data_IF_235777615726
#
_entry.id   IF_235777615726
#
_cell.length_a   1.000
_cell.length_b   1.000
_cell.length_c   1.000
_cell.angle_alpha   90.00
_cell.angle_beta   90.00
_cell.angle_gamma   90.00
#
_symmetry.space_group_name_H-M   'P 1'
#
loop_
_entity.id
_entity.type
_entity.pdbx_description
1 polymer ?
#
# COMPACT_ATOMS: atom_id res chain seq x y z
N UNK A 1 -4.52 -16.80 -14.85
CA UNK A 1 -3.49 -15.87 -15.17
C UNK A 1 -3.02 -15.24 -16.42
N UNK A 2 -3.18 -14.08 -15.78
CA UNK A 2 -3.09 -12.93 -17.12
C UNK A 2 -1.89 -13.20 -17.56
N UNK A 3 -1.48 -12.41 -18.70
CA UNK A 3 -0.25 -12.96 -19.49
C UNK A 3 0.11 -11.49 -19.67
N UNK A 4 0.34 -10.62 -17.97
CA UNK A 4 0.92 -9.72 -18.23
C UNK A 4 2.21 -9.73 -17.87
N UNK A 5 2.89 -8.29 -17.93
CA UNK A 5 4.24 -8.64 -18.09
C UNK A 5 4.84 -7.96 -16.72
N UNK A 6 5.28 -8.49 -16.43
CA UNK A 6 5.88 -8.49 -14.91
C UNK A 6 7.22 -7.41 -14.54
N UNK A 7 7.30 -6.89 -15.98
CA UNK A 7 8.62 -6.19 -16.17
C UNK A 7 7.62 -4.87 -16.52
N UNK A 8 7.85 -4.05 -15.79
CA UNK A 8 7.23 -2.27 -16.28
C UNK A 8 7.88 -1.20 -16.17
N UNK A 9 7.52 0.25 -16.76
CA UNK A 9 7.93 1.18 -16.68
C UNK A 9 7.61 2.02 -16.29
N UNK A 10 7.07 2.19 -14.83
CA UNK A 10 6.13 2.88 -13.93
C UNK A 10 5.39 4.22 -14.64
N UNK A 11 6.50 4.92 -14.76
CA UNK A 11 5.92 6.18 -15.47
C UNK A 11 5.14 6.34 -16.75
N UNK A 12 5.29 5.46 -17.60
CA UNK A 12 4.72 4.92 -18.86
C UNK A 12 3.81 4.29 -18.71
N UNK A 13 3.15 3.25 -17.52
CA UNK A 13 2.10 2.99 -17.48
C UNK A 13 1.42 3.35 -16.42
N UNK A 14 1.77 4.86 -16.00
CA UNK A 14 0.99 5.74 -15.30
C UNK A 14 0.43 6.62 -16.65
N UNK A 15 1.01 6.80 -17.55
CA UNK A 15 0.84 7.80 -18.63
C UNK A 15 -0.68 6.87 -19.30
N UNK A 16 -0.52 5.39 -19.45
CA UNK A 16 -1.08 4.43 -20.24
C UNK A 16 -2.63 4.63 -19.80
N UNK A 17 -2.72 4.53 -18.42
CA UNK A 17 -3.64 4.25 -17.56
C UNK A 17 -4.42 5.39 -16.77
N UNK A 18 -3.51 6.58 -17.89
CA UNK A 18 -4.70 8.12 -16.98
C UNK A 18 -5.81 8.02 -17.00
N UNK A 19 -6.80 7.57 -17.83
CA UNK A 19 -8.35 7.67 -17.51
C UNK A 19 -8.64 6.53 -16.54
N UNK A 20 -8.01 6.01 -15.92
CA UNK A 20 -8.31 5.50 -14.73
C UNK A 20 -8.49 5.92 -13.27
N UNK A 21 -7.56 6.60 -13.34
CA UNK A 21 -7.25 7.73 -12.13
C UNK A 21 -8.06 8.85 -11.83
N UNK A 22 -9.28 8.55 -12.74
CA UNK A 22 -10.62 9.74 -12.84
C UNK A 22 -11.76 8.65 -12.55
N UNK A 23 -12.82 9.44 -11.24
CA UNK A 23 -14.24 9.11 -11.44
C UNK A 23 -14.59 8.46 -12.98
N UNK A 24 -15.61 7.66 -12.95
CA UNK A 24 -15.57 6.78 -11.46
C UNK A 24 -14.71 5.82 -11.10
N UNK A 25 -13.83 5.53 -11.74
CA UNK A 25 -12.86 4.35 -11.49
C UNK A 25 -12.01 4.90 -10.37
N UNK A 26 -10.71 6.03 -10.66
CA UNK A 26 -10.01 5.94 -9.36
C UNK A 26 -8.77 5.30 -9.65
N UNK A 27 -8.78 4.16 -9.44
CA UNK A 27 -7.59 3.47 -9.01
C UNK A 27 -7.01 2.34 -10.33
N UNK A 28 -5.98 2.14 -10.28
CA UNK A 28 -6.20 1.11 -11.00
C UNK A 28 -5.00 -0.38 -10.62
N UNK A 29 -5.12 -1.62 -10.45
CA UNK A 29 -3.96 -2.60 -10.04
C UNK A 29 -2.91 -2.14 -11.27
N UNK A 30 -2.09 -2.39 -10.84
CA UNK A 30 -0.49 -2.69 -11.89
C UNK A 30 -0.34 -4.21 -11.62
N UNK A 31 -0.07 -4.83 -10.09
CA UNK A 31 -0.28 -6.30 -10.20
C UNK A 31 -1.44 -6.73 -8.84
N UNK A 32 -1.97 -7.79 -9.32
CA UNK A 32 -2.70 -8.42 -8.17
C UNK A 32 -2.72 -9.81 -7.76
N UNK A 33 -0.88 -9.87 -7.02
CA UNK A 33 -0.23 -11.62 -6.60
C UNK A 33 -0.69 -11.54 -5.56
N UNK A 34 0.16 -11.78 -4.44
CA UNK A 34 0.23 -11.84 -3.04
C UNK A 34 0.72 -10.66 -2.65
N UNK A 35 1.66 -10.07 -3.63
CA UNK A 35 1.27 -8.18 -3.79
C UNK A 35 0.25 -7.48 -4.39
N UNK A 36 -0.57 -6.63 -3.58
CA UNK A 36 -1.19 -5.78 -4.68
C UNK A 36 -1.03 -4.74 -4.71
N UNK A 37 -0.51 -4.29 -6.01
CA UNK A 37 0.33 -2.70 -6.17
C UNK A 37 -0.48 -2.08 -6.99
N UNK A 38 -0.87 -1.06 -6.82
CA UNK A 38 -2.29 -0.11 -7.24
C UNK A 38 -1.95 1.38 -7.14
N UNK A 39 -2.05 2.27 -8.47
CA UNK A 39 -2.01 3.50 -8.02
C UNK A 39 -3.45 4.46 -8.16
N UNK A 40 -4.02 5.43 -7.92
CA UNK A 40 -5.42 5.80 -6.98
C UNK A 40 -5.23 7.21 -7.44
N UNK A 41 -6.31 7.49 -8.21
CA UNK A 41 -6.17 8.94 -8.60
C UNK A 41 -7.40 9.41 -7.81
N UNK A 42 -8.03 10.78 -8.29
CA UNK A 42 -9.11 11.38 -7.69
C UNK A 42 -9.89 12.50 -9.17
N UNK A 43 -10.48 13.14 -8.45
CA UNK A 43 -11.21 13.38 -6.71
C UNK A 43 -12.17 11.88 -6.50
N UNK A 44 -11.72 11.74 -5.31
CA UNK A 44 -12.31 10.60 -4.77
C UNK A 44 -12.41 10.92 -2.68
N UNK A 45 -13.15 11.72 -2.58
CA UNK A 45 -13.59 12.05 -0.75
C UNK A 45 -14.65 11.30 -0.30
N UNK A 46 -14.27 10.47 0.55
CA UNK A 46 -14.94 9.22 1.39
C UNK A 46 -15.23 9.37 2.76
N UNK A 47 -16.55 9.19 3.63
CA UNK A 47 -16.57 9.32 5.27
C UNK A 47 -15.96 7.42 5.70
N UNK A 48 -16.10 6.46 4.81
CA UNK A 48 -16.12 5.26 5.78
C UNK A 48 -14.44 5.25 5.80
N UNK A 49 -14.03 4.47 7.03
CA UNK A 49 -12.85 4.41 7.31
C UNK A 49 -12.69 2.39 7.17
N UNK A 50 -11.53 2.14 6.31
CA UNK A 50 -11.26 0.45 6.17
C UNK A 50 -10.27 0.48 7.17
N UNK A 51 -10.64 -0.56 7.87
CA UNK A 51 -9.43 -1.51 8.84
C UNK A 51 -9.06 -2.51 8.28
N UNK A 52 -8.03 -3.18 8.45
CA UNK A 52 -7.25 -4.36 7.56
C UNK A 52 -5.51 -4.44 8.72
N UNK A 53 -5.79 -6.08 8.51
CA UNK A 53 -4.86 -6.37 9.74
C UNK A 53 -3.53 -6.39 8.90
N UNK A 54 -3.06 -6.57 7.19
CA UNK A 54 -1.83 -5.90 7.10
C UNK A 54 -1.48 -4.15 7.02
N UNK A 55 -0.79 -4.20 6.57
CA UNK A 55 0.13 -2.68 6.35
C UNK A 55 -0.13 -2.24 5.07
N UNK A 56 0.02 -1.04 5.13
CA UNK A 56 -0.45 -0.11 3.74
C UNK A 56 0.93 0.92 3.79
N UNK A 57 1.71 0.68 2.38
CA UNK A 57 2.62 1.80 1.38
C UNK A 57 2.03 2.36 0.67
N UNK A 58 2.18 3.85 1.11
CA UNK A 58 1.69 5.17 0.61
C UNK A 58 2.92 5.89 -0.29
N UNK A 59 2.57 6.19 -1.46
CA UNK A 59 3.43 6.98 -1.59
C UNK A 59 3.03 7.91 -3.21
N UNK A 60 2.80 9.37 -2.60
CA UNK A 60 2.51 10.02 -3.54
C UNK A 60 3.50 11.07 -4.80
N UNK A 61 2.81 10.31 -6.17
CA UNK A 61 3.38 10.72 -6.89
C UNK A 61 3.31 12.15 -8.05
N UNK A 62 1.60 12.48 -7.82
CA UNK A 62 1.63 13.53 -8.62
C UNK A 62 0.37 14.11 -7.18
N UNK A 63 0.47 15.21 -6.61
CA UNK A 63 -0.77 16.23 -5.98
C UNK A 63 -0.62 15.59 -4.60
N UNK A 64 -1.08 16.10 -3.76
CA UNK A 64 -1.04 15.93 -2.14
C UNK A 64 -2.63 15.21 -2.23
N UNK A 65 -2.58 14.14 -1.06
CA UNK A 65 -3.71 13.17 -0.16
C UNK A 65 -3.98 13.71 0.70
N UNK A 66 -4.74 13.00 1.55
CA UNK A 66 -5.11 13.28 3.26
C UNK A 66 -5.85 12.03 3.33
N UNK A 67 -5.02 11.45 4.29
CA UNK A 67 -5.16 9.89 5.01
C UNK A 67 -5.85 10.37 6.41
N UNK A 68 -7.29 10.21 6.51
CA UNK A 68 -7.60 10.56 7.99
C UNK A 68 -7.43 9.11 8.60
N UNK A 69 -7.07 9.24 9.87
CA UNK A 69 -6.57 7.63 10.62
C UNK A 69 -7.89 8.19 11.55
N UNK A 70 -7.60 6.90 12.84
CA UNK A 70 -8.11 6.69 14.28
C UNK A 70 -7.00 6.55 14.70
N UNK A 71 -6.08 7.61 15.15
CA UNK A 71 -5.19 7.45 16.29
C UNK A 71 -5.29 7.27 17.80
N UNK A 72 -5.08 6.00 18.27
CA UNK A 72 -5.32 6.62 19.59
C UNK A 72 -6.93 6.41 20.02
N UNK A 73 -8.01 6.32 19.48
CA UNK A 73 -9.57 6.88 19.72
C UNK A 73 -9.92 7.91 19.33
N UNK A 74 -8.82 8.95 18.60
CA UNK A 74 -9.18 10.42 17.67
C UNK A 74 -8.98 10.31 16.36
N UNK A 75 -9.63 11.49 15.69
CA UNK A 75 -9.59 11.46 14.49
C UNK A 75 -8.23 12.52 14.17
N UNK A 76 -7.48 11.95 12.74
CA UNK A 76 -6.24 12.57 12.75
C UNK A 76 -5.91 12.77 11.40
N UNK A 77 -5.67 13.94 11.10
CA UNK A 77 -5.24 13.81 9.12
C UNK A 77 -4.00 13.68 9.04
N UNK A 78 -3.38 12.80 8.57
CA UNK A 78 -2.11 12.52 8.11
C UNK A 78 -2.09 13.34 6.27
N UNK A 79 -1.50 14.20 6.59
CA UNK A 79 -1.01 14.90 5.36
C UNK A 79 -0.13 14.39 4.01
N UNK A 80 -0.32 13.47 3.26
CA UNK A 80 1.02 13.09 2.59
C UNK A 80 0.94 13.70 1.08
N UNK A 81 2.18 14.55 1.23
CA UNK A 81 2.47 16.02 -0.01
C UNK A 81 2.97 14.91 -1.40
N UNK A 82 2.91 15.59 -2.29
CA UNK A 82 3.52 14.72 -3.45
C UNK A 82 5.28 14.86 -3.53
N UNK A 83 5.52 13.56 -3.67
CA UNK A 83 7.00 12.91 -3.31
C UNK A 83 7.29 12.63 -1.98
N UNK A 84 6.22 12.62 -0.98
CA UNK A 84 6.09 12.15 0.38
C UNK A 84 5.50 10.72 0.16
N UNK A 85 6.51 9.84 1.04
CA UNK A 85 6.15 8.70 1.72
C UNK A 85 5.41 7.95 3.27
N UNK A 86 4.55 7.23 3.00
CA UNK A 86 4.13 7.28 4.32
C UNK A 86 3.71 5.36 4.77
N UNK A 87 3.91 4.89 5.56
CA UNK A 87 3.56 3.39 6.07
C UNK A 87 2.46 3.48 7.07
N UNK A 88 1.39 2.77 6.27
CA UNK A 88 0.21 2.72 7.84
C UNK A 88 0.41 1.48 8.25
N UNK A 89 0.69 1.25 10.05
CA UNK A 89 0.66 0.00 10.52
C UNK A 89 -0.67 -0.40 10.23
N UNK A 90 -0.43 -2.05 10.53
CA UNK A 90 -1.94 -2.90 10.78
C UNK A 90 -2.80 -2.09 11.39
N UNK A 91 -4.28 -2.43 11.12
CA UNK A 91 -5.57 -3.06 12.32
C UNK A 91 -5.70 -1.06 12.82
N UNK A 92 -5.21 -0.09 12.02
CA UNK A 92 -5.55 1.50 12.12
C UNK A 92 -6.77 2.18 11.06
N UNK A 93 -8.20 1.92 12.07
CA UNK A 93 -8.62 2.92 11.03
C UNK A 93 -8.64 3.87 10.21
N UNK A 94 -8.72 3.85 8.64
CA UNK A 94 -8.21 4.80 7.90
C UNK A 94 -9.08 4.88 6.83
N UNK A 95 -9.12 6.28 6.15
CA UNK A 95 -10.10 6.89 5.40
C UNK A 95 -9.37 7.65 4.36
N UNK A 96 -9.21 7.44 3.39
CA UNK A 96 -8.38 8.43 2.06
C UNK A 96 -8.73 9.09 1.29
N UNK A 97 -8.33 10.47 1.26
CA UNK A 97 -9.22 11.33 0.90
C UNK A 97 -7.98 12.03 -0.20
N UNK A 98 -8.67 11.94 -1.71
CA UNK A 98 -7.89 12.77 -2.86
C UNK A 98 -8.73 13.62 -3.45
N UNK A 99 -7.39 14.33 -3.95
CA UNK A 99 -8.18 15.66 -4.66
C UNK A 99 -8.25 15.44 -6.36
N UNK A 100 -8.58 15.91 -7.03
CA UNK A 100 -8.47 15.81 -8.60
C UNK A 100 -6.89 16.12 -8.78
N UNK A 101 -6.84 15.66 -10.58
CA UNK A 101 -5.23 15.59 -10.92
C UNK A 101 -4.16 15.12 -9.83
N UNK A 102 -4.85 13.53 -8.79
CA UNK A 102 -3.85 13.24 -8.10
C UNK A 102 -3.25 11.40 -8.72
N UNK A 103 -2.24 10.84 -8.52
CA UNK A 103 -1.81 9.86 -8.47
C UNK A 103 -0.85 9.54 -7.20
N UNK A 104 -0.97 8.48 -6.74
CA UNK A 104 -0.48 7.94 -5.70
C UNK A 104 -0.60 6.38 -5.64
N UNK A 105 1.02 6.01 -5.56
CA UNK A 105 0.99 4.45 -5.24
C UNK A 105 0.42 3.64 -3.38
N UNK A 106 -0.35 3.09 -3.99
CA UNK A 106 -0.59 2.20 -2.84
C UNK A 106 -0.16 0.41 -2.94
N UNK A 107 0.62 -0.05 -1.91
CA UNK A 107 1.00 -1.30 -1.32
C UNK A 107 0.62 -2.36 -0.46
N UNK A 108 -0.21 -2.85 -0.72
CA UNK A 108 -0.82 -3.70 0.23
C UNK A 108 -0.61 -5.37 0.01
N UNK A 109 -0.63 -6.50 0.73
CA UNK A 109 -0.82 -7.48 0.36
C UNK A 109 -2.43 -8.69 0.11
N UNK A 110 -2.59 -9.59 -0.05
CA UNK A 110 -3.09 -10.81 -0.16
C UNK A 110 -3.28 -10.82 1.27
N UNK A 111 -4.63 -10.97 2.01
CA UNK A 111 -5.34 -11.32 3.21
C UNK A 111 -4.54 -12.92 3.28
N UNK A 112 -4.32 -13.20 4.22
CA UNK A 112 -4.23 -14.50 5.17
C UNK A 112 -6.19 -15.40 5.48
N UNK A 113 -6.43 -16.31 5.26
CA UNK A 113 -7.63 -16.95 5.57
C UNK A 113 -7.97 -16.47 6.92
N UNK A 114 -7.54 -16.38 7.48
CA UNK A 114 -7.78 -15.93 9.37
C UNK A 114 -8.07 -14.34 9.24
N UNK A 115 -7.66 -13.45 8.40
CA UNK A 115 -7.85 -12.28 8.29
C UNK A 115 -9.01 -11.47 7.89
N UNK A 116 -9.76 -10.44 8.61
CA UNK A 116 -10.26 -10.08 8.18
C UNK A 116 -10.92 -7.83 7.97
N UNK A 117 -10.82 -7.85 6.96
CA UNK A 117 -11.22 -6.67 6.72
C UNK A 117 -12.57 -5.87 7.13
N UNK A 118 -12.34 -4.69 7.28
CA UNK A 118 -13.91 -3.84 8.04
C UNK A 118 -13.99 -2.36 7.08
N UNK A 119 -15.50 -2.12 6.56
CA UNK A 119 -15.69 -1.01 6.43
C UNK A 119 -16.49 -0.19 7.42
N UNK A 120 -16.45 1.20 8.00
CA UNK A 120 -16.66 1.68 8.89
C UNK A 120 -17.30 2.65 8.66
N UNK A 121 -18.24 3.26 9.37
CA UNK A 121 -18.91 4.68 9.38
C UNK A 121 -18.88 4.88 10.63
N UNK A 122 -18.71 6.86 11.13
CA UNK A 122 -18.56 6.85 12.47
C UNK A 122 -19.73 8.01 12.60
N UNK A 123 -20.27 8.24 13.98
CA UNK A 123 -21.63 9.21 14.25
C UNK A 123 -20.80 11.17 13.76
N UNK A 124 -20.66 11.45 12.79
CA UNK A 124 -20.48 12.76 12.65
C UNK A 124 -18.79 12.74 12.63
N UNK A 125 -18.56 13.78 13.62
CA UNK A 125 -16.97 13.49 14.03
C UNK A 125 -16.21 12.76 15.31
N UNK A 126 -17.36 11.99 15.68
CA UNK A 126 -17.21 11.78 16.65
C UNK A 126 -16.62 9.94 16.25
N UNK A 127 -15.65 9.43 17.32
CA UNK A 127 -15.28 7.87 17.26
C UNK A 127 -16.56 6.93 17.74
N UNK A 128 -17.44 7.41 18.08
CA UNK A 128 -18.65 6.50 17.78
C UNK A 128 -19.14 5.82 16.57
N UNK A 129 -19.21 4.34 16.49
CA UNK A 129 -19.40 3.41 15.43
C UNK A 129 -20.59 4.00 14.83
N UNK A 130 -20.95 4.42 13.70
CA UNK A 130 -22.67 4.56 12.88
C UNK A 130 -22.82 3.23 12.73
N UNK A 131 -22.04 2.30 11.56
CA UNK A 131 -22.00 1.43 10.86
C UNK A 131 -21.08 0.58 10.52
N UNK A 132 -20.60 -0.65 10.67
CA UNK A 132 -19.77 -1.49 10.46
C UNK A 132 -20.11 -2.68 9.82
N UNK A 133 -19.44 -3.43 8.70
CA UNK A 133 -19.56 -4.83 8.05
C UNK A 133 -17.62 -5.31 8.13
N UNK A 134 -17.86 -6.51 8.34
CA UNK A 134 -16.49 -7.37 8.82
C UNK A 134 -16.64 -8.09 7.72
N UNK A 135 -15.50 -8.28 7.13
CA UNK A 135 -15.91 -9.79 5.43
C UNK A 135 -14.43 -10.01 5.77
N UNK A 136 -13.95 -11.45 4.81
CA UNK A 136 -12.71 -11.93 3.91
C UNK A 136 -12.14 -11.04 3.20
N UNK A 137 -11.50 -10.47 2.71
CA UNK A 137 -11.24 -9.70 1.62
C UNK A 137 -10.22 -10.65 0.80
N UNK A 138 -11.03 -10.76 -0.11
CA UNK A 138 -10.26 -11.25 -1.80
C UNK A 138 -10.00 -10.49 -2.42
N UNK A 139 -10.97 -9.23 -3.07
CA UNK A 139 -10.61 -8.24 -4.15
C UNK A 139 -10.89 -7.20 -3.21
N UNK A 140 -10.47 -6.75 -2.82
CA UNK A 140 -10.86 -5.19 -1.94
C UNK A 140 -11.86 -3.67 -3.09
N UNK A 141 -11.45 -3.77 -4.05
CA UNK A 141 -12.68 -3.03 -4.88
C UNK A 141 -14.01 -3.37 -5.57
N UNK A 142 -13.79 -4.74 -5.63
CA UNK A 142 -15.28 -5.14 -5.70
C UNK A 142 -16.03 -5.32 -3.90
N UNK A 143 -15.30 -5.80 -3.48
CA UNK A 143 -16.40 -6.22 -2.35
C UNK A 143 -16.47 -4.54 -1.54
N UNK A 144 -15.75 -3.91 -1.77
CA UNK A 144 -16.41 -2.43 -0.92
C UNK A 144 -17.31 -1.96 -1.32
N UNK A 145 -17.90 -2.19 -2.83
CA UNK A 145 -19.04 -1.50 -3.59
C UNK A 145 -20.21 -2.30 -2.85
N UNK A 146 -20.97 -3.37 -2.48
CA UNK A 146 -21.64 -4.08 -2.10
C UNK A 146 -21.98 -3.15 -0.87
N UNK A 147 -20.74 -3.48 0.33
CA UNK A 147 -20.92 -2.79 1.59
C UNK A 147 -21.24 -1.26 1.65
N UNK A 148 -20.33 -0.41 0.75
CA UNK A 148 -21.05 1.05 0.31
C UNK A 148 -22.74 1.07 0.23
N UNK A 149 -22.69 0.15 -0.90
CA UNK A 149 -24.53 0.35 -1.34
C UNK A 149 -25.09 -0.15 -0.09
N UNK A 150 -24.89 -0.90 0.95
CA UNK A 150 -25.74 -1.63 2.13
C UNK A 150 -26.04 -0.54 2.94
N UNK A 151 -24.69 0.20 3.16
CA UNK A 151 -24.55 1.64 3.90
C UNK A 151 -25.90 2.64 3.76
N UNK A 152 -25.54 3.01 2.38
CA UNK A 152 -26.14 3.99 1.75
C UNK A 152 -27.93 4.13 1.83
N UNK A 153 -28.48 2.29 1.87
CA UNK A 153 -29.43 1.87 1.69
C UNK A 153 -30.08 2.12 3.28
N UNK A 154 -29.66 2.23 4.09
CA UNK A 154 -29.26 1.86 5.78
C UNK A 154 -30.25 2.86 6.14
N UNK A 155 -30.73 2.19 7.73
CA UNK A 155 -31.72 3.59 8.54
C UNK A 155 -30.30 4.31 9.10
N UNK A 156 -29.10 4.07 9.27
CA UNK A 156 -27.69 4.73 10.00
C UNK A 156 -27.41 5.74 9.10
N UNK A 157 -27.56 5.30 7.79
CA UNK A 157 -27.21 6.67 6.85
C UNK A 157 -28.59 7.47 6.68
N UNK A 158 -29.42 6.93 6.71
CA UNK A 158 -30.59 8.42 6.55
C UNK A 158 -31.02 8.98 8.04
N UNK A 159 -30.59 8.27 8.99
CA UNK A 159 -30.95 9.26 10.68
C UNK A 159 -29.65 9.58 11.19
N UNK A 160 -28.46 8.80 10.38
CA UNK A 160 -26.96 9.87 11.60
C UNK A 160 -26.83 8.69 12.77
N UNK A 161 -27.63 7.73 12.94
CA UNK A 161 -27.84 7.86 14.16
C UNK A 161 -27.25 5.83 14.11
N UNK A 162 -26.75 5.03 15.31
CA UNK A 162 -26.78 3.78 15.14
C UNK A 162 -28.16 3.20 15.20
N UNK A 163 -28.24 2.35 14.50
CA UNK A 163 -29.53 1.15 14.56
C UNK A 163 -29.52 0.24 15.71
N UNK A 164 -30.71 0.56 16.71
CA UNK A 164 -30.94 -0.72 18.02
C UNK A 164 -31.17 -1.88 16.97
N UNK A 165 -31.94 -2.42 16.30
CA UNK A 165 -32.03 -2.97 15.52
C UNK A 165 -30.88 -4.23 15.19
N UNK A 166 -29.46 -3.17 14.76
CA UNK A 166 -28.35 -3.93 13.79
C UNK A 166 -27.15 -3.35 15.24
N UNK A 167 -26.94 -4.19 16.03
CA UNK A 167 -25.86 -3.66 16.72
C UNK A 167 -24.72 -3.98 16.70
N UNK A 168 -23.73 -2.88 16.87
CA UNK A 168 -22.11 -3.11 16.91
C UNK A 168 -21.78 -4.12 17.51
N UNK A 169 -20.96 -5.01 16.71
CA UNK A 169 -20.51 -6.21 17.67
C UNK A 169 -18.77 -5.76 17.94
N UNK A 170 -18.31 -6.69 19.04
CA UNK A 170 -16.48 -6.31 18.98
C UNK A 170 -15.78 -6.60 17.74
N UNK A 171 -15.30 -6.03 17.29
CA UNK A 171 -14.35 -6.04 16.47
C UNK A 171 -13.35 -7.67 16.82
N UNK A 172 -12.96 -8.33 15.82
CA UNK A 172 -12.46 -9.75 15.87
C UNK A 172 -10.87 -9.73 16.53
N UNK A 173 -10.45 -8.10 16.36
CA UNK A 173 -9.04 -8.16 16.74
C UNK A 173 -8.81 -6.96 17.19
N UNK A 174 -7.82 -6.65 18.59
CA UNK A 174 -7.85 -5.21 18.88
C UNK A 174 -7.03 -3.94 17.68
N UNK A 175 -7.52 -2.91 17.94
CA UNK A 175 -7.60 -2.10 17.13
C UNK A 175 -5.85 -1.71 17.45
N UNK A 176 -5.32 -1.18 16.52
CA UNK A 176 -4.11 -0.46 16.61
C UNK A 176 -3.40 0.38 17.88
N UNK A 177 -3.21 0.83 18.73
CA UNK A 177 -2.53 2.13 19.35
C UNK A 177 -1.09 2.82 19.20
N UNK A 178 -0.13 2.20 18.39
CA UNK A 178 0.48 2.79 17.52
C UNK A 178 0.43 4.26 17.08
N UNK A 179 1.12 5.21 17.97
CA UNK A 179 1.02 7.00 16.86
C UNK A 179 1.33 6.46 15.54
N UNK A 180 0.92 7.11 14.72
CA UNK A 180 0.98 6.81 13.13
C UNK A 180 2.73 7.88 12.73
N UNK A 181 3.42 7.45 12.31
CA UNK A 181 4.62 8.33 11.62
C UNK A 181 4.36 9.48 11.03
N UNK A 182 5.46 10.73 11.09
CA UNK A 182 4.88 11.72 10.02
C UNK A 182 5.52 11.34 8.56
N UNK A 183 4.44 11.46 7.63
CA UNK A 183 5.45 11.42 6.29
C UNK A 183 6.31 12.15 6.01
N UNK A 184 7.36 11.71 4.64
CA UNK A 184 8.73 12.32 4.77
C UNK A 184 8.77 12.20 3.24
N UNK A 185 9.37 13.22 2.62
CA UNK A 185 10.24 13.21 1.65
C UNK A 185 10.94 12.10 1.10
N UNK A 186 10.44 10.91 -0.15
CA UNK A 186 10.79 10.33 -0.38
C UNK A 186 12.64 10.32 -0.99
N UNK A 187 12.96 11.85 -1.66
CA UNK A 187 13.71 11.55 -2.42
C UNK A 187 14.66 12.42 -1.96
N UNK A 188 14.53 13.27 -0.60
CA UNK A 188 15.70 13.62 0.28
C UNK A 188 16.23 12.05 1.65
N UNK A 189 14.92 11.69 1.53
CA UNK A 189 15.19 9.96 2.54
C UNK A 189 16.68 9.47 1.87
N UNK A 190 16.01 8.89 0.29
CA UNK A 190 17.17 8.59 -0.74
C UNK A 190 18.82 8.80 -0.63
N UNK A 191 18.19 10.51 -0.85
CA UNK A 191 19.83 10.92 -1.22
C UNK A 191 20.76 11.09 0.29
N UNK A 192 20.17 11.07 1.40
CA UNK A 192 20.74 10.60 2.68
C UNK A 192 21.02 9.54 3.14
N UNK A 193 20.81 8.19 2.62
CA UNK A 193 21.24 7.04 2.24
C UNK A 193 21.57 6.75 1.07
N UNK A 194 22.19 7.48 -0.07
CA UNK A 194 23.20 6.94 -0.78
C UNK A 194 24.12 6.45 -0.61
N UNK A 195 25.04 7.24 0.40
CA UNK A 195 26.26 7.21 0.96
C UNK A 195 26.68 6.06 1.55
N UNK A 196 26.02 5.43 2.46
CA UNK A 196 26.34 4.33 3.42
C UNK A 196 26.10 2.70 2.21
N UNK A 197 25.06 3.18 1.13
CA UNK A 197 25.04 2.21 0.34
C UNK A 197 26.16 1.65 -0.79
N UNK A 198 27.11 2.34 -0.74
CA UNK A 198 28.35 2.44 -1.49
C UNK A 198 29.03 0.67 -1.14
N UNK A 199 28.64 0.72 0.41
CA UNK A 199 29.67 -0.35 0.64
C UNK A 199 28.64 -2.04 1.05
N UNK A 200 27.55 -2.16 0.00
CA UNK A 200 26.72 -3.25 -0.53
C UNK A 200 25.82 -3.64 0.65
N UNK A 201 25.61 -2.61 1.40
CA UNK A 201 24.54 -3.26 2.92
C UNK A 201 23.07 -2.50 2.43
N UNK A 202 22.10 -3.40 2.23
CA UNK A 202 20.87 -2.97 1.89
C UNK A 202 20.41 -1.50 3.47
N UNK A 203 19.39 -1.29 3.41
CA UNK A 203 18.61 -0.25 4.12
C UNK A 203 17.42 -0.26 4.21
N UNK A 204 16.89 -0.93 5.59
CA UNK A 204 15.24 -0.84 5.97
C UNK A 204 15.40 0.63 6.07
N UNK A 205 13.89 1.03 5.27
CA UNK A 205 13.60 2.79 5.52
C UNK A 205 12.55 2.71 6.81
N UNK A 206 11.98 1.75 7.09
CA UNK A 206 11.02 1.71 8.71
C UNK A 206 11.37 1.40 9.53
N UNK A 207 12.88 0.09 9.25
CA UNK A 207 12.45 -0.81 10.71
C UNK A 207 12.86 -1.88 10.56
N UNK A 208 12.97 -2.67 11.66
CA UNK A 208 12.41 -4.07 12.09
C UNK A 208 11.09 -3.99 12.57
N UNK A 209 10.18 -3.27 13.23
CA UNK A 209 9.32 -2.69 13.79
C UNK A 209 7.81 -3.13 12.97
N UNK A 210 7.84 -2.96 11.67
CA UNK A 210 6.75 -3.39 10.88
C UNK A 210 6.67 -4.52 10.52
N UNK A 211 5.50 -5.02 9.53
CA UNK A 211 5.62 -6.29 8.73
C UNK A 211 6.61 -5.91 7.06
N UNK A 212 5.82 -4.49 6.98
CA UNK A 212 6.81 -4.63 5.57
C UNK A 212 8.13 -3.90 5.80
N UNK A 213 8.65 -4.53 4.51
CA UNK A 213 10.08 -4.23 4.66
C UNK A 213 10.14 -3.11 3.21
N UNK A 214 10.11 -2.37 3.21
CA UNK A 214 11.27 -0.84 2.21
C UNK A 214 12.69 -1.11 2.09
N UNK A 215 13.47 -2.05 1.22
CA UNK A 215 15.23 -1.93 1.39
C UNK A 215 15.21 -1.11 0.17
N UNK A 216 16.41 -0.06 0.43
CA UNK A 216 16.58 0.55 -0.33
C UNK A 216 18.43 0.23 -1.01
N UNK A 217 18.53 -0.34 -2.12
CA UNK A 217 19.71 -1.19 -2.44
C UNK A 217 20.74 -0.27 -3.35
N UNK A 218 21.92 -0.55 -2.78
CA UNK A 218 22.56 0.12 -4.16
C UNK A 218 23.20 -0.52 -5.23
N UNK A 219 24.73 -0.53 -5.57
CA UNK A 219 25.59 -1.20 -6.51
C UNK A 219 25.43 -2.89 -5.94
N UNK A 220 25.97 -3.80 -6.72
CA UNK A 220 26.69 -4.68 -6.26
C UNK A 220 25.91 -5.81 -6.76
N UNK A 221 25.82 -7.18 -5.92
CA UNK A 221 25.10 -8.28 -6.30
C UNK A 221 24.09 -9.23 -5.10
N UNK A 222 23.10 -9.61 -5.33
CA UNK A 222 21.97 -10.31 -4.08
C UNK A 222 22.73 -12.12 -4.16
N UNK A 223 23.15 -12.31 -3.15
CA UNK A 223 23.14 -13.77 -3.11
C UNK A 223 21.76 -14.50 -4.55
N UNK A 224 21.78 -15.37 -4.92
CA UNK A 224 20.89 -16.09 -5.10
C UNK A 224 19.80 -16.78 -4.09
N UNK A 225 18.45 -15.93 -4.35
CA UNK A 225 17.40 -15.82 -3.51
C UNK A 225 15.91 -16.60 -3.88
N UNK A 226 15.56 -17.23 -2.69
CA UNK A 226 13.75 -17.95 -2.97
C UNK A 226 13.05 -17.23 -1.88
N UNK A 227 12.38 -16.35 -2.04
CA UNK A 227 11.54 -16.16 -0.74
C UNK A 227 10.12 -16.92 -1.01
N UNK A 228 9.45 -16.78 0.39
CA UNK A 228 7.85 -17.19 0.70
C UNK A 228 6.87 -16.60 -0.58
N UNK A 229 7.52 -15.09 -0.38
CA UNK A 229 6.41 -13.96 -0.87
C UNK A 229 6.47 -13.43 -2.14
N UNK A 230 6.07 -12.59 -2.30
CA UNK A 230 6.48 -11.57 -3.25
C UNK A 230 7.70 -10.53 -3.01
N UNK A 231 8.25 -9.81 -4.27
CA UNK A 231 9.14 -8.69 -3.98
C UNK A 231 8.63 -7.79 -5.17
N UNK A 232 8.61 -6.74 -5.07
CA UNK A 232 8.50 -5.67 -5.81
C UNK A 232 9.77 -4.56 -6.05
N UNK A 233 10.80 -5.11 -7.05
CA UNK A 233 11.78 -3.79 -7.37
C UNK A 233 11.28 -2.92 -7.93
N UNK A 234 11.60 -1.41 -7.60
CA UNK A 234 11.47 -0.34 -8.61
C UNK A 234 13.27 0.10 -8.71
N UNK A 235 13.43 0.20 -9.93
CA UNK A 235 15.20 1.11 -10.57
C UNK A 235 14.57 2.42 -9.99
N UNK A 236 14.99 2.92 -9.43
CA UNK A 236 15.03 4.66 -8.95
C UNK A 236 16.33 5.21 -9.63
N UNK A 237 17.23 4.98 -9.86
CA UNK A 237 18.23 5.46 -10.61
C UNK A 237 19.38 4.33 -10.98
N UNK A 238 20.44 4.74 -12.06
CA UNK A 238 21.56 3.96 -12.73
C UNK A 238 20.36 2.72 -13.36
N UNK A 239 20.81 1.30 -13.43
CA UNK A 239 20.13 0.53 -14.02
C UNK A 239 20.78 -1.40 -13.23
N UNK A 240 19.81 -1.64 -13.18
CA UNK A 240 19.85 -3.72 -12.63
C UNK A 240 19.82 -4.49 -13.75
N UNK A 241 20.17 -5.63 -13.50
CA UNK A 241 19.36 -6.86 -14.26
C UNK A 241 19.24 -8.16 -12.95
N UNK A 242 18.08 -8.56 -13.33
CA UNK A 242 17.55 -9.95 -12.87
C UNK A 242 17.09 -10.70 -13.70
N UNK A 243 18.54 -12.00 -13.18
CA UNK A 243 17.76 -13.22 -14.02
C UNK A 243 17.20 -14.21 -12.90
N UNK A 244 15.96 -14.94 -13.78
CA UNK A 244 15.07 -15.97 -13.09
C UNK A 244 14.07 -16.52 -14.25
N UNK A 245 14.28 -17.74 -13.99
CA UNK A 245 13.32 -18.92 -15.10
C UNK A 245 13.83 -18.76 -16.26
N UNK A 246 15.70 -18.72 -16.36
CA UNK A 246 16.17 -19.12 -17.42
C UNK A 246 16.13 -17.83 -18.29
N UNK A 247 15.33 -16.21 -17.89
CA UNK A 247 15.27 -14.99 -18.45
C UNK A 247 16.02 -14.04 -17.30
N UNK A 248 16.41 -12.94 -18.52
CA UNK A 248 16.80 -11.67 -17.70
C UNK A 248 16.60 -10.63 -18.04
N UNK A 249 15.87 -9.75 -17.30
CA UNK A 249 15.01 -8.48 -16.93
C UNK A 249 15.83 -7.43 -16.93
N UNK A 250 16.46 -6.04 -18.02
CA UNK A 250 17.47 -5.33 -17.63
C UNK A 250 15.91 -4.18 -17.36
N UNK A 251 16.63 -3.45 -16.14
CA UNK A 251 16.11 -2.42 -15.22
C UNK A 251 16.32 -1.46 -15.21
N UNK A 252 15.89 -0.48 -15.91
CA UNK A 252 16.39 1.32 -16.37
C UNK A 252 15.26 1.87 -15.29
N UNK A 253 15.51 3.01 -15.11
CA UNK A 253 15.43 4.18 -14.46
C UNK A 253 13.67 4.11 -14.77
N UNK A 254 12.99 3.93 -13.31
CA UNK A 254 11.70 4.00 -13.48
C UNK A 254 10.97 2.75 -13.83
N UNK A 255 11.46 1.87 -14.39
CA UNK A 255 11.43 0.15 -14.48
C UNK A 255 11.01 -0.48 -13.14
N UNK A 256 10.23 -1.10 -12.93
CA UNK A 256 9.67 -2.26 -11.66
C UNK A 256 10.10 -3.46 -12.12
N UNK A 257 10.25 -4.37 -11.31
CA UNK A 257 9.57 -5.76 -11.48
C UNK A 257 8.99 -6.63 -10.47
N UNK A 258 8.02 -7.21 -10.62
CA UNK A 258 7.40 -8.00 -9.43
C UNK A 258 8.28 -9.85 -10.09
N UNK A 259 8.80 -9.82 -8.58
CA UNK A 259 9.19 -11.11 -8.78
C UNK A 259 8.32 -12.19 -7.42
N UNK A 260 7.74 -13.55 -8.54
CA UNK A 260 6.18 -13.82 -7.76
C UNK A 260 7.39 -14.92 -6.34
N UNK A 261 6.44 -14.92 -5.33
CA UNK A 261 6.34 -15.86 -4.35
C UNK A 261 7.14 -17.42 -4.61
N UNK A 262 7.99 -17.85 -4.37
CA UNK A 262 9.26 -19.19 -4.42
C UNK A 262 9.77 -18.79 -6.02
N UNK A 263 10.08 -18.13 -6.66
CA UNK A 263 10.94 -17.86 -7.73
C UNK A 263 12.23 -17.81 -7.14
N UNK A 264 13.05 -18.59 -7.68
CA UNK A 264 14.64 -18.53 -7.73
C UNK A 264 15.18 -17.36 -8.38
N UNK A 265 15.66 -16.17 -7.59
CA UNK A 265 16.29 -14.93 -8.84
C UNK A 265 17.70 -14.48 -8.51
N UNK A 266 18.34 -14.08 -9.21
CA UNK A 266 19.55 -13.47 -9.15
C UNK A 266 19.41 -11.88 -9.52
N UNK A 267 20.21 -11.34 -8.81
CA UNK A 267 20.11 -9.66 -9.00
C UNK A 267 21.46 -8.87 -8.86
N UNK A 268 21.87 -8.49 -10.04
CA UNK A 268 23.23 -7.54 -10.33
C UNK A 268 22.77 -5.93 -10.50
N UNK A 269 23.28 -5.50 -9.69
CA UNK A 269 23.00 -3.54 -10.08
C UNK A 269 24.31 -3.04 -10.15
N UNK A 270 23.69 -2.14 -10.84
CA UNK A 270 25.28 -1.83 -11.43
C UNK A 270 26.01 -0.53 -10.54
N UNK A 271 27.07 0.19 -10.67
CA UNK A 271 27.83 1.27 -9.83
C UNK A 271 27.38 2.83 -9.18
N UNK A 272 25.81 2.76 -10.40
CA UNK A 272 25.10 3.85 -10.36
C UNK A 272 23.77 3.56 -9.35
N UNK A 273 23.30 2.35 -9.57
CA UNK A 273 21.95 1.33 -8.97
C UNK A 273 21.23 1.90 -7.82
N UNK A 274 20.65 2.58 -7.79
CA UNK A 274 19.43 3.03 -6.56
C UNK A 274 18.50 2.46 -6.97
N UNK A 275 18.05 1.37 -5.90
CA UNK A 275 16.59 0.50 -6.12
C UNK A 275 15.86 0.45 -5.01
N UNK A 276 14.30 0.10 -5.30
CA UNK A 276 13.46 0.21 -3.74
C UNK A 276 13.33 -1.68 -3.91
N UNK A 277 13.28 -2.25 -2.83
CA UNK A 277 12.80 -3.58 -2.71
C UNK A 277 11.77 -3.57 -1.74
N UNK A 278 10.44 -4.11 -2.11
CA UNK A 278 9.10 -3.93 -1.37
C UNK A 278 8.98 -5.63 -1.13
N UNK A 279 8.39 -5.59 -0.22
CA UNK A 279 8.27 -7.32 0.55
C UNK A 279 6.78 -6.92 1.63
N UNK A 280 5.80 -7.32 1.96
CA UNK A 280 4.64 -7.56 2.59
C UNK A 280 4.72 -9.26 3.00
N UNK A 281 5.33 -9.38 4.03
CA UNK A 281 5.76 -11.33 4.51
C UNK A 281 4.34 -10.85 6.19
N UNK A 282 3.48 -11.92 5.79
CA UNK A 282 2.37 -12.23 6.74
C UNK A 282 3.10 -12.78 8.22
N UNK A 283 3.91 -13.71 7.80
CA UNK A 283 4.97 -14.06 8.80
C UNK A 283 5.97 -12.95 9.65
N UNK A 284 5.81 -11.97 9.30
CA UNK A 284 6.56 -10.80 10.36
C UNK A 284 5.33 -9.79 10.87
N UNK A 285 3.68 -10.31 10.65
CA UNK A 285 2.90 -9.60 11.15
C UNK A 285 3.56 -8.93 12.86
N UNK A 286 2.92 -8.34 13.28
CA UNK A 286 3.15 -7.78 14.71
C UNK A 286 2.28 -7.97 15.39
N UNK A 287 2.86 -8.55 16.88
CA UNK A 287 1.86 -9.08 17.83
C UNK A 287 1.01 -7.79 18.09
N UNK A 288 0.09 -7.46 17.73
CA UNK A 288 -1.19 -6.05 19.24
C UNK A 288 -1.85 -6.93 20.23
#
# INVERSE_FOLDING_TARGET
>A
MTNESLHINVDRWIKENEASFLPPVCNKLMFFYQLNIMFVGGPNIRKDYHIEEGEELFYQIRGDMVLKVIENGMHKDVHIREGEMFLLPARIPHSPQRQANTVGLVVERRRLHSETDCLRYYVDNTTDILFERWFYCENLGTQLVPVIQEFMASKQHKTGKPDPDDPIKPAPFPLNTMNVMTPFCFKDWVEKQKPPLVNGRPLNMFGSQFETEVMLYGPGESETSKRPTDGWIWQLEGSSNVSMNGQDYNLSVGDCLLVLESTEYHWQRADNCVALYVVQNPDRKRPF
#
